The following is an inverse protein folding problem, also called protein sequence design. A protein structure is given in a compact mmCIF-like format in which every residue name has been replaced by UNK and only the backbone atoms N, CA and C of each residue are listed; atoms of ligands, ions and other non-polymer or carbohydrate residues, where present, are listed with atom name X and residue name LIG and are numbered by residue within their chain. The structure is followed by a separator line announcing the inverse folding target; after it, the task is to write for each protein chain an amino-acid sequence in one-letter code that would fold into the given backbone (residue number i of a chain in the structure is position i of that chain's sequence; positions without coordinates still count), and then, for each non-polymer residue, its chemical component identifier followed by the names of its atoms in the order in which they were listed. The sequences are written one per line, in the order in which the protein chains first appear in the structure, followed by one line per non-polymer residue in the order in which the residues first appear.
data_IF_283534450270
#
_entry.id   IF_283534450270
#
_cell.length_a   1.000
_cell.length_b   1.000
_cell.length_c   1.000
_cell.angle_alpha   90.00
_cell.angle_beta   90.00
_cell.angle_gamma   90.00
#
_symmetry.space_group_name_H-M   'P 1'
#
loop_
_entity.id
_entity.type
_entity.pdbx_description
1 polymer ?
#
# COMPACT_ATOMS: atom_id res chain seq x y z
N UNK A 1 12.52 18.99 0.69
CA UNK A 1 13.41 17.57 0.21
C UNK A 1 12.89 17.08 -0.37
N UNK A 2 13.01 16.81 -1.89
CA UNK A 2 12.28 16.33 -3.19
C UNK A 2 12.53 14.83 -2.96
N UNK A 3 11.42 13.77 -3.17
CA UNK A 3 11.25 12.41 -3.07
C UNK A 3 11.72 12.17 -4.32
N UNK A 4 12.23 12.70 -5.37
CA UNK A 4 12.99 12.78 -6.77
C UNK A 4 14.87 12.37 -6.13
N UNK A 5 14.98 12.74 -5.02
CA UNK A 5 16.61 12.22 -4.26
C UNK A 5 17.10 10.85 -3.60
N UNK A 6 15.50 10.68 -3.18
CA UNK A 6 15.37 9.10 -2.98
C UNK A 6 15.73 7.96 -3.71
N UNK A 7 14.60 8.38 -4.77
CA UNK A 7 14.76 7.96 -6.13
C UNK A 7 15.83 7.53 -6.72
N UNK A 8 16.56 8.52 -7.17
CA UNK A 8 18.04 8.67 -7.84
C UNK A 8 19.37 7.47 -6.46
N UNK A 9 18.89 7.95 -5.21
CA UNK A 9 20.34 6.83 -4.69
C UNK A 9 19.61 5.38 -4.87
N UNK A 10 18.47 5.25 -4.86
CA UNK A 10 18.10 3.48 -4.19
C UNK A 10 18.20 3.17 -5.86
N UNK A 11 17.97 3.69 -6.97
CA UNK A 11 18.56 3.38 -8.45
C UNK A 11 19.68 3.20 -8.57
N UNK A 12 20.75 4.34 -8.27
CA UNK A 12 22.21 4.24 -8.13
C UNK A 12 22.57 3.02 -7.78
N UNK A 13 21.77 2.80 -6.54
CA UNK A 13 22.76 1.94 -5.39
C UNK A 13 22.32 0.24 -5.79
N UNK A 14 21.27 0.06 -6.96
CA UNK A 14 20.92 -1.23 -7.34
C UNK A 14 21.89 -1.05 -8.90
N UNK A 15 21.85 -0.35 -9.46
CA UNK A 15 22.58 -0.18 -10.54
C UNK A 15 24.13 -0.70 -10.25
N UNK A 16 24.60 -0.19 -9.35
CA UNK A 16 25.99 -0.75 -9.04
C UNK A 16 25.67 -2.28 -8.10
N UNK A 17 24.61 -2.70 -7.96
CA UNK A 17 24.41 -3.75 -7.05
C UNK A 17 24.55 -4.90 -8.69
N UNK A 18 23.85 -4.14 -9.45
CA UNK A 18 23.90 -5.16 -11.04
C UNK A 18 25.00 -5.06 -11.62
N UNK A 19 26.09 -4.38 -11.62
CA UNK A 19 27.17 -3.75 -12.22
C UNK A 19 28.09 -4.98 -11.68
N UNK A 20 28.34 -4.79 -10.20
CA UNK A 20 28.86 -5.72 -9.14
C UNK A 20 28.66 -7.77 -9.77
N UNK A 21 26.62 -8.02 -9.61
CA UNK A 21 26.89 -8.73 -10.21
C UNK A 21 27.31 -9.83 -11.63
N UNK A 22 27.16 -8.57 -12.93
CA UNK A 22 27.74 -9.01 -13.38
C UNK A 22 28.93 -9.21 -13.77
N UNK A 23 29.80 -8.11 -12.77
CA UNK A 23 31.26 -8.27 -13.17
C UNK A 23 31.70 -9.52 -12.28
N UNK A 24 30.96 -10.23 -11.43
CA UNK A 24 31.09 -11.44 -10.50
C UNK A 24 31.05 -12.77 -11.43
N UNK A 25 29.74 -12.53 -12.08
CA UNK A 25 29.36 -13.52 -13.70
C UNK A 25 30.17 -13.56 -14.75
N UNK A 26 30.67 -12.42 -14.85
CA UNK A 26 32.07 -12.66 -16.07
C UNK A 26 33.07 -13.05 -15.54
N UNK A 27 33.60 -12.40 -14.30
CA UNK A 27 34.75 -12.98 -13.97
C UNK A 27 34.68 -14.50 -13.52
N UNK A 28 33.84 -15.42 -13.36
CA UNK A 28 33.06 -16.68 -12.75
C UNK A 28 32.97 -17.82 -14.48
N UNK A 29 32.43 -16.89 -15.30
CA UNK A 29 32.62 -17.39 -16.60
C UNK A 29 33.63 -17.76 -17.23
N UNK A 30 34.87 -16.70 -16.68
CA UNK A 30 36.09 -16.76 -17.29
C UNK A 30 37.23 -18.05 -16.91
N UNK A 31 36.41 -18.96 -15.95
CA UNK A 31 37.24 -20.19 -15.49
C UNK A 31 37.13 -21.16 -14.96
N UNK A 32 35.03 -21.15 -15.98
CA UNK A 32 34.99 -22.91 -15.83
C UNK A 32 34.21 -23.05 -17.28
N UNK A 33 34.78 -23.98 -18.25
CA UNK A 33 33.94 -24.52 -19.36
C UNK A 33 33.14 -25.93 -18.91
N UNK A 34 32.25 -25.42 -17.99
CA UNK A 34 30.63 -26.27 -17.53
C UNK A 34 29.52 -25.43 -17.84
N UNK A 35 28.97 -25.38 -18.95
CA UNK A 35 27.67 -25.07 -18.94
C UNK A 35 26.46 -25.80 -18.21
N UNK A 36 26.72 -26.88 -17.24
CA UNK A 36 25.62 -27.04 -16.13
C UNK A 36 25.62 -26.02 -14.79
N UNK A 37 26.93 -25.45 -14.62
CA UNK A 37 27.38 -24.63 -13.58
C UNK A 37 26.35 -22.64 -13.82
N UNK A 38 26.56 -23.13 -15.30
CA UNK A 38 26.05 -21.41 -15.51
C UNK A 38 24.25 -21.67 -15.32
N UNK A 39 23.18 -22.79 -15.51
CA UNK A 39 22.03 -22.66 -15.86
C UNK A 39 21.90 -22.43 -14.15
N UNK A 40 22.48 -23.39 -12.99
CA UNK A 40 22.26 -23.18 -11.42
C UNK A 40 22.19 -21.42 -11.12
N UNK A 41 22.96 -21.11 -11.40
CA UNK A 41 23.59 -19.68 -11.01
C UNK A 41 22.07 -18.55 -11.64
N UNK A 42 21.69 -19.12 -12.75
CA UNK A 42 20.62 -17.98 -13.21
C UNK A 42 19.84 -18.38 -12.44
N UNK A 43 19.22 -19.63 -12.20
CA UNK A 43 18.31 -20.17 -11.40
C UNK A 43 18.49 -19.60 -10.39
N UNK A 44 19.62 -19.62 -9.50
CA UNK A 44 19.29 -18.91 -8.46
C UNK A 44 18.96 -17.72 -7.96
N UNK A 45 19.42 -16.26 -9.12
CA UNK A 45 19.17 -15.44 -9.29
C UNK A 45 17.88 -14.80 -9.07
N UNK A 46 17.48 -15.78 -9.94
CA UNK A 46 16.03 -15.82 -10.81
C UNK A 46 14.81 -16.39 -9.09
N UNK A 47 15.19 -16.76 -8.42
CA UNK A 47 14.84 -17.39 -7.12
C UNK A 47 14.89 -16.24 -6.25
N UNK A 48 15.85 -15.45 -5.99
CA UNK A 48 16.07 -14.89 -5.22
C UNK A 48 15.72 -13.06 -5.26
N UNK A 49 15.48 -13.12 -6.75
CA UNK A 49 14.83 -11.58 -7.35
C UNK A 49 13.32 -12.09 -7.18
N UNK A 50 12.96 -13.22 -7.21
CA UNK A 50 11.06 -13.69 -6.95
C UNK A 50 11.25 -13.58 -5.43
N UNK A 51 12.05 -14.18 -4.65
CA UNK A 51 12.14 -13.74 -3.27
C UNK A 51 12.08 -12.40 -2.71
N UNK A 52 12.78 -11.44 -3.59
CA UNK A 52 13.06 -10.13 -3.01
C UNK A 52 11.77 -9.43 -3.06
N UNK A 53 11.32 -9.35 -4.39
CA UNK A 53 9.86 -8.88 -4.80
C UNK A 53 9.15 -9.67 -3.84
N UNK A 54 8.48 -11.32 -3.72
CA UNK A 54 7.81 -11.49 -2.87
C UNK A 54 7.87 -11.00 -1.24
N UNK A 55 8.91 -10.81 -0.51
CA UNK A 55 9.47 -10.46 0.71
C UNK A 55 9.19 -8.67 1.05
N UNK A 56 9.87 -7.64 -0.23
CA UNK A 56 9.78 -6.42 -0.03
C UNK A 56 8.44 -5.95 0.12
N UNK A 57 7.57 -6.06 0.06
CA UNK A 57 5.96 -5.76 0.10
C UNK A 57 5.73 -6.37 1.95
N UNK A 58 6.22 -7.46 2.07
CA UNK A 58 5.81 -7.47 3.86
C UNK A 58 6.69 -7.89 4.72
N UNK A 59 7.58 -6.92 4.32
CA UNK A 59 8.78 -6.23 5.01
C UNK A 59 8.79 -4.87 5.06
N UNK A 60 8.24 -4.28 4.25
CA UNK A 60 7.87 -2.97 4.07
C UNK A 60 6.63 -2.47 5.13
N UNK A 61 5.30 -3.51 4.71
CA UNK A 61 4.42 -2.92 5.96
C UNK A 61 4.61 -3.59 7.35
N UNK A 62 5.59 -4.55 7.96
CA UNK A 62 5.69 -5.14 9.00
C UNK A 62 6.73 -3.74 9.85
N UNK A 63 7.85 -3.46 8.85
CA UNK A 63 8.34 -2.29 9.54
C UNK A 63 7.72 -0.77 9.56
N UNK A 64 6.71 -0.50 8.37
CA UNK A 64 5.86 0.44 8.39
C UNK A 64 4.91 0.41 10.17
N UNK A 65 4.06 -0.35 9.97
CA UNK A 65 3.45 -1.10 11.70
C UNK A 65 4.22 -1.02 13.05
N UNK A 66 5.72 -1.45 12.52
CA UNK A 66 6.37 -1.20 13.81
C UNK A 66 6.98 0.03 14.21
N UNK A 67 7.48 1.11 12.65
CA UNK A 67 7.29 2.42 13.52
C UNK A 67 6.68 3.05 13.85
N UNK A 68 4.90 2.85 13.21
CA UNK A 68 3.78 3.95 13.37
C UNK A 68 3.64 3.46 14.69
N UNK A 69 3.77 2.19 15.10
CA UNK A 69 3.11 2.00 16.99
C UNK A 69 4.18 2.46 17.76
N UNK A 70 5.43 2.40 17.47
CA UNK A 70 6.39 2.89 18.07
C UNK A 70 6.47 4.39 18.41
N UNK A 71 5.70 5.03 17.24
CA UNK A 71 5.69 6.54 17.12
C UNK A 71 4.43 6.67 18.10
N UNK A 72 2.99 6.45 18.17
CA UNK A 72 2.08 6.59 18.77
C UNK A 72 2.18 6.04 19.91
N UNK A 73 2.97 5.34 20.58
CA UNK A 73 3.40 4.94 21.64
C UNK A 73 4.02 6.72 22.78
N UNK A 74 4.64 6.67 21.54
CA UNK A 74 5.57 7.83 22.33
C UNK A 74 4.84 9.10 22.37
N UNK A 75 3.80 9.46 21.69
CA UNK A 75 3.09 10.58 21.77
C UNK A 75 1.56 9.83 22.84
N UNK A 76 1.66 8.95 23.53
CA UNK A 76 0.61 8.61 24.30
C UNK A 76 -0.75 8.40 23.49
N UNK A 77 -0.92 8.27 22.46
CA UNK A 77 -2.06 7.74 21.28
C UNK A 77 -1.65 6.80 20.69
N UNK A 78 -2.79 5.65 20.76
CA UNK A 78 -3.20 4.51 20.05
C UNK A 78 -3.99 4.49 18.60
N UNK A 79 -3.44 3.53 17.84
CA UNK A 79 -4.46 3.55 16.22
C UNK A 79 -5.83 3.42 16.35
N UNK A 80 -6.47 3.01 17.56
CA UNK A 80 -7.81 3.04 17.49
C UNK A 80 -8.71 4.47 17.65
N UNK A 81 -7.75 5.27 18.38
CA UNK A 81 -7.94 6.90 18.67
C UNK A 81 -7.77 7.50 17.60
N UNK A 82 -7.23 7.20 16.20
CA UNK A 82 -6.87 8.18 15.30
C UNK A 82 -8.50 7.60 14.72
N UNK A 83 -9.35 9.07 14.89
CA UNK A 83 -10.40 9.27 13.87
C UNK A 83 -9.88 9.65 12.76
N UNK A 84 -10.74 9.22 11.48
CA UNK A 84 -10.36 9.40 10.00
C UNK A 84 -11.81 9.76 9.28
N UNK A 85 -12.08 10.65 8.65
CA UNK A 85 -13.34 11.22 7.95
C UNK A 85 -13.03 10.50 6.73
N UNK A 86 -14.83 10.20 5.94
CA UNK A 86 -14.72 9.41 5.18
C UNK A 86 -15.19 11.03 3.70
N UNK A 87 -15.14 12.03 3.62
CA UNK A 87 -15.71 13.13 3.02
C UNK A 87 -14.95 12.86 1.55
N UNK A 88 -13.90 12.16 1.75
CA UNK A 88 -12.86 12.37 -0.01
C UNK A 88 -13.21 11.03 -0.26
N UNK A 89 -13.92 9.97 -0.40
CA UNK A 89 -14.51 8.98 -1.23
C UNK A 89 -14.88 9.49 -2.50
N UNK A 90 -14.57 8.94 -3.44
CA UNK A 90 -14.79 9.14 -4.73
C UNK A 90 -16.18 7.50 -4.86
N UNK A 91 -16.87 8.53 -5.01
CA UNK A 91 -18.14 7.11 -5.81
C UNK A 91 -18.26 7.56 -6.72
N UNK A 92 -17.98 5.87 -7.63
CA UNK A 92 -18.19 5.38 -9.29
C UNK A 92 -19.64 5.11 -9.61
N UNK A 93 -20.60 5.07 -8.54
CA UNK A 93 -21.93 4.88 -8.50
C UNK A 93 -22.52 6.04 -7.79
N UNK A 94 -23.79 5.56 -8.72
CA UNK A 94 -24.95 6.48 -7.76
C UNK A 94 -25.39 6.30 -6.30
N UNK A 95 -25.53 7.29 -5.40
CA UNK A 95 -25.63 7.28 -4.31
C UNK A 95 -26.46 8.62 -3.79
N UNK A 96 -27.98 7.70 -3.32
CA UNK A 96 -28.33 6.52 -2.85
C UNK A 96 -28.73 5.61 -4.56
N UNK A 97 -28.08 4.27 -4.58
CA UNK A 97 -28.42 3.62 -5.49
C UNK A 97 -29.86 2.98 -5.55
N UNK A 98 -30.72 3.55 -6.23
CA UNK A 98 -32.00 2.61 -6.15
C UNK A 98 -31.91 1.53 -7.18
N UNK A 99 -31.34 1.15 -7.72
CA UNK A 99 -30.69 -0.16 -8.03
C UNK A 99 -31.02 -1.39 -7.48
N UNK A 100 -31.89 -2.59 -7.20
CA UNK A 100 -31.54 -3.49 -6.43
C UNK A 100 -30.71 -3.91 -6.29
N UNK A 101 -29.83 -4.13 -7.36
CA UNK A 101 -28.55 -4.65 -7.49
C UNK A 101 -27.10 -4.49 -6.01
N UNK A 102 -27.24 -3.62 -5.87
CA UNK A 102 -27.10 -3.06 -4.53
C UNK A 102 -27.42 -3.33 -3.10
N UNK A 103 -28.29 -3.41 -2.76
CA UNK A 103 -28.81 -3.08 -2.05
C UNK A 103 -28.89 -4.55 -1.50
N UNK A 104 -28.51 -5.91 -1.60
CA UNK A 104 -28.37 -6.82 -1.70
C UNK A 104 -27.15 -7.19 -1.04
N UNK A 105 -26.22 -6.37 -0.72
CA UNK A 105 -24.78 -6.94 -0.71
C UNK A 105 -24.40 -6.84 0.46
N UNK A 106 -23.79 -7.87 1.40
CA UNK A 106 -23.35 -7.45 2.35
C UNK A 106 -21.63 -7.32 2.15
N UNK A 107 -21.27 -6.70 4.20
CA UNK A 107 -20.06 -5.87 3.79
C UNK A 107 -19.23 -7.39 3.71
N UNK A 108 -19.72 -8.40 3.35
CA UNK A 108 -18.23 -9.53 2.87
C UNK A 108 -18.19 -9.34 1.01
N UNK A 109 -19.33 -8.97 0.45
CA UNK A 109 -19.64 -8.51 -1.14
C UNK A 109 -18.52 -7.66 -1.74
N UNK A 110 -17.92 -6.83 -0.65
CA UNK A 110 -16.90 -5.70 -1.01
C UNK A 110 -15.19 -6.05 -0.72
N UNK A 111 -14.71 -5.84 -1.89
CA UNK A 111 -13.46 -6.25 -2.34
C UNK A 111 -12.37 -5.12 -1.89
N UNK A 112 -11.24 -4.72 -1.41
CA UNK A 112 -10.78 -4.04 -1.09
C UNK A 112 -9.51 -3.80 -2.06
N UNK A 113 -8.91 -3.46 -2.84
CA UNK A 113 -8.05 -3.49 -3.99
C UNK A 113 -6.52 -2.36 -3.12
N UNK A 114 -5.32 -2.41 -2.89
CA UNK A 114 -4.83 -1.70 -2.62
C UNK A 114 -4.10 -1.06 -3.89
N UNK A 115 -3.85 -0.54 -4.69
CA UNK A 115 -3.41 0.12 -5.82
C UNK A 115 -2.24 0.96 -5.66
N UNK A 116 -1.11 0.62 -6.51
CA UNK A 116 0.47 1.25 -5.75
C UNK A 116 0.87 1.72 -7.26
N UNK A 117 2.05 2.59 -6.68
CA UNK A 117 2.42 3.19 -8.18
C UNK A 117 3.20 2.47 -8.92
N UNK A 118 4.49 1.13 -8.02
CA UNK A 118 4.68 0.79 -8.85
C UNK A 118 4.69 -0.92 -7.88
N UNK A 119 5.56 -1.50 -8.82
CA UNK A 119 5.91 -2.95 -8.06
C UNK A 119 6.50 -3.47 -7.13
N UNK A 120 7.80 -2.22 -7.23
CA UNK A 120 8.87 -2.05 -6.89
C UNK A 120 8.89 -1.34 -5.06
N UNK A 121 7.36 -0.61 -5.04
CA UNK A 121 7.46 0.44 -4.17
C UNK A 121 6.22 0.11 -3.36
N UNK A 122 6.22 -0.57 -1.87
CA UNK A 122 5.24 -0.76 -1.18
C UNK A 122 4.40 0.45 -0.80
N UNK A 123 4.39 1.50 -1.30
CA UNK A 123 3.39 2.20 -1.00
C UNK A 123 2.05 2.52 -1.85
N UNK A 124 1.44 2.42 -0.96
CA UNK A 124 -0.23 2.30 -1.41
C UNK A 124 -0.61 4.15 -1.17
N UNK A 125 -1.03 4.22 -3.09
CA UNK A 125 -1.90 5.29 -3.41
C UNK A 125 -2.92 5.47 -3.49
N UNK A 126 -3.98 4.91 -3.56
CA UNK A 126 -5.37 4.75 -4.01
C UNK A 126 -5.93 3.12 -2.64
N UNK A 127 -6.74 2.96 -2.56
CA UNK A 127 -7.83 1.92 -2.32
C UNK A 127 -9.05 1.98 -3.10
N UNK A 128 -9.31 0.94 -4.25
CA UNK A 128 -10.29 0.57 -4.79
C UNK A 128 -11.19 -0.39 -4.26
N UNK A 129 -12.34 0.18 -4.00
CA UNK A 129 -13.25 -0.60 -3.69
C UNK A 129 -14.66 -1.32 -4.46
N UNK A 130 -14.26 -2.67 -4.75
CA UNK A 130 -15.46 -3.68 -5.15
C UNK A 130 -16.73 -4.12 -5.26
N UNK A 131 -17.10 -3.82 -5.39
CA UNK A 131 -18.34 -4.72 -5.00
C UNK A 131 -18.56 -5.89 -6.08
N UNK A 132 -19.01 -7.05 -5.41
CA UNK A 132 -18.64 -8.37 -6.14
C UNK A 132 -19.95 -9.06 -6.23
N UNK A 133 -21.05 -9.05 -7.34
CA UNK A 133 -22.33 -9.28 -7.82
C UNK A 133 -22.57 -10.35 -7.66
N UNK A 134 -23.99 -10.61 -7.72
CA UNK A 134 -24.33 -12.20 -7.76
C UNK A 134 -24.15 -12.82 -8.93
N UNK A 135 -24.04 -11.92 -9.97
CA UNK A 135 -23.74 -12.76 -11.44
C UNK A 135 -22.34 -13.02 -11.09
N UNK A 136 -21.29 -12.45 -10.59
CA UNK A 136 -19.99 -13.16 -10.57
C UNK A 136 -19.22 -11.89 -10.81
N UNK A 137 -19.38 -10.53 -11.39
CA UNK A 137 -18.91 -9.96 -11.67
C UNK A 137 -18.20 -8.81 -10.45
N UNK A 138 -17.12 -8.20 -10.52
CA UNK A 138 -16.63 -7.07 -9.78
C UNK A 138 -16.83 -5.48 -10.77
N UNK A 139 -17.32 -5.31 -9.63
CA UNK A 139 -18.15 -3.82 -9.90
C UNK A 139 -17.26 -2.70 -9.01
N UNK A 140 -16.09 -1.76 -9.84
CA UNK A 140 -15.82 -1.13 -8.71
C UNK A 140 -17.12 0.31 -8.46
N UNK A 141 -17.06 0.34 -7.03
CA UNK A 141 -17.90 1.46 -6.93
C UNK A 141 -17.18 2.62 -5.82
N UNK A 142 -16.32 2.64 -5.46
CA UNK A 142 -15.36 3.90 -4.82
C UNK A 142 -14.13 3.34 -4.97
N UNK A 143 -13.45 4.67 -5.02
CA UNK A 143 -12.07 5.00 -4.83
C UNK A 143 -11.61 6.05 -3.71
N UNK A 144 -10.50 5.52 -2.70
CA UNK A 144 -10.17 5.97 -1.52
C UNK A 144 -8.49 6.61 -1.96
N UNK A 145 -8.30 8.11 -2.33
CA UNK A 145 -7.04 8.57 -2.20
C UNK A 145 -6.35 8.61 -1.20
N UNK A 146 -5.14 8.34 -0.89
CA UNK A 146 -4.17 8.42 0.36
C UNK A 146 -4.08 9.94 0.84
N UNK A 147 -3.37 11.14 -0.41
CA UNK A 147 -3.58 12.10 -0.29
C UNK A 147 -4.41 12.97 0.30
N UNK A 148 -5.74 12.68 -0.04
CA UNK A 148 -7.30 13.15 0.57
C UNK A 148 -7.85 12.31 1.85
N UNK A 149 -6.90 11.36 2.69
CA UNK A 149 -7.22 10.91 3.59
C UNK A 149 -7.33 11.77 5.03
N UNK A 150 -8.37 12.60 5.65
CA UNK A 150 -8.41 13.65 6.43
C UNK A 150 -7.67 12.33 7.86
N UNK A 151 -6.78 13.18 8.25
CA UNK A 151 -6.85 12.58 10.00
C UNK A 151 -6.51 13.71 11.04
N UNK A 152 -7.72 14.38 11.41
CA UNK A 152 -7.94 15.78 12.30
C UNK A 152 -6.88 15.74 13.16
N UNK A 153 -6.40 14.40 13.94
CA UNK A 153 -5.62 14.30 14.76
C UNK A 153 -4.28 14.66 14.73
N UNK A 154 -4.09 14.33 13.46
CA UNK A 154 -2.63 14.05 13.26
C UNK A 154 -2.11 15.43 12.40
N UNK A 155 -3.24 15.81 11.87
CA UNK A 155 -3.09 17.68 11.32
C UNK A 155 -3.04 18.26 12.38
N UNK A 156 -3.52 18.45 13.36
CA UNK A 156 -3.12 18.80 14.65
C UNK A 156 -2.07 18.46 15.68
N UNK A 157 -1.48 17.69 15.47
CA UNK A 157 -0.23 17.47 16.17
C UNK A 157 0.68 17.69 15.10
N UNK A 158 0.48 17.99 13.31
CA UNK A 158 1.87 18.66 12.55
C UNK A 158 2.04 19.65 12.72
N UNK A 159 0.15 20.70 12.55
CA UNK A 159 0.49 21.88 13.19
C UNK A 159 1.07 22.51 14.49
N UNK A 160 0.99 21.79 15.59
CA UNK A 160 1.85 22.04 16.72
C UNK A 160 3.26 21.34 16.88
N UNK A 161 3.66 21.37 16.02
CA UNK A 161 5.33 20.31 15.94
C UNK A 161 5.52 19.46 16.68
N UNK A 162 4.60 18.50 16.79
CA UNK A 162 4.50 16.87 17.54
C UNK A 162 4.80 16.49 17.05
N UNK A 163 4.47 16.08 15.48
CA UNK A 163 5.28 15.15 14.44
C UNK A 163 5.69 16.29 13.53
N UNK A 164 6.19 15.52 12.77
CA UNK A 164 6.91 16.28 11.57
C UNK A 164 6.26 15.44 10.10
N UNK A 165 6.46 16.10 9.23
CA UNK A 165 5.98 16.05 7.87
C UNK A 165 5.90 14.28 7.75
N UNK A 166 7.25 13.71 7.98
CA UNK A 166 7.60 12.26 7.54
C UNK A 166 6.69 11.68 8.42
N UNK A 167 7.20 11.92 9.52
CA UNK A 167 6.11 10.72 10.65
C UNK A 167 4.01 11.34 10.35
N UNK A 168 4.27 11.86 9.98
CA UNK A 168 2.54 12.47 9.71
C UNK A 168 2.35 10.98 8.65
N UNK A 169 3.31 11.59 7.14
CA UNK A 169 3.12 10.82 5.95
C UNK A 169 2.91 9.32 6.51
N UNK A 170 4.10 9.05 7.42
CA UNK A 170 4.24 7.11 8.16
C UNK A 170 2.77 6.91 8.38
N UNK A 171 2.00 7.61 9.54
CA UNK A 171 1.08 7.36 10.36
C UNK A 171 -0.05 7.05 9.28
N UNK A 172 -0.43 7.90 8.54
CA UNK A 172 -1.13 7.82 7.47
C UNK A 172 -0.97 6.78 6.66
N UNK A 173 0.54 6.48 5.78
CA UNK A 173 -0.10 5.51 5.19
C UNK A 173 0.01 4.14 6.58
N UNK A 174 0.31 4.20 7.61
CA UNK A 174 -0.26 2.75 8.23
C UNK A 174 -1.50 2.65 8.25
N UNK A 175 -2.24 4.19 9.20
CA UNK A 175 -3.59 3.73 8.96
C UNK A 175 -4.18 3.09 7.81
N UNK A 176 -3.93 3.86 6.57
CA UNK A 176 -4.84 3.14 5.26
C UNK A 176 -4.09 2.31 4.92
N UNK A 177 -3.52 1.59 5.10
CA UNK A 177 -2.70 0.24 5.31
C UNK A 177 -3.79 -1.26 6.04
N UNK A 178 -4.30 -0.21 7.45
CA UNK A 178 -4.61 -1.22 8.38
C UNK A 178 -5.99 -1.89 7.88
N UNK A 179 -5.93 -3.07 8.04
CA UNK A 179 -7.57 -3.64 8.14
C UNK A 179 -8.51 -3.50 8.70
N UNK A 180 -8.77 -2.63 10.00
CA UNK A 180 -9.91 -2.13 10.67
C UNK A 180 -10.12 -0.71 9.76
N UNK A 181 -9.35 -0.07 9.45
CA UNK A 181 -9.48 0.88 8.06
C UNK A 181 -10.82 0.49 7.15
N UNK A 182 -10.01 -0.42 6.53
CA UNK A 182 -10.72 -1.23 5.17
C UNK A 182 -12.32 -1.44 5.78
N UNK A 183 -12.35 -1.90 6.82
CA UNK A 183 -13.75 -2.58 7.45
C UNK A 183 -14.37 -1.08 7.95
N UNK A 184 -14.28 -0.04 8.05
CA UNK A 184 -14.65 1.25 8.59
C UNK A 184 -15.54 1.71 6.89
N UNK A 185 -14.64 1.73 5.70
CA UNK A 185 -14.24 2.50 4.24
C UNK A 185 -15.65 1.53 3.75
N UNK A 186 -15.35 0.48 4.16
CA UNK A 186 -16.71 -0.50 3.19
C UNK A 186 -18.08 -0.06 4.38
N UNK A 187 -17.97 -0.43 5.30
CA UNK A 187 -19.00 0.12 6.40
C UNK A 187 -19.53 1.21 5.72
N UNK A 188 -18.97 2.28 5.55
CA UNK A 188 -19.36 3.79 5.48
C UNK A 188 -19.87 3.85 3.69
N UNK A 189 -18.99 2.79 3.03
CA UNK A 189 -19.40 2.87 1.27
C UNK A 189 -21.07 2.32 0.86
N UNK A 190 -20.88 0.92 2.33
CA UNK A 190 -22.25 0.04 2.30
C UNK A 190 -23.73 1.07 2.53
N UNK A 191 -22.98 2.14 3.64
CA UNK A 191 -24.36 3.26 4.21
C UNK A 191 -24.32 4.07 3.39
N UNK A 192 -23.60 4.70 2.32
CA UNK A 192 -23.96 5.50 1.62
C UNK A 192 -24.44 5.34 0.54
N UNK A 193 -24.44 4.00 0.04
CA UNK A 193 -24.85 3.31 -1.53
C UNK A 193 -26.61 3.08 -1.21
N UNK A 194 -26.67 2.20 0.07
CA UNK A 194 -27.78 1.67 0.24
C UNK A 194 -29.02 2.98 1.01
N UNK A 195 -28.16 3.76 2.26
CA UNK A 195 -29.32 4.16 2.93
C UNK A 195 -29.42 5.81 1.97
N UNK A 196 -28.11 6.53 1.28
CA UNK A 196 -28.33 7.21 0.73
C UNK A 196 -28.05 8.57 1.95
N UNK A 197 -27.91 9.90 1.89
CA UNK A 197 -27.46 10.46 2.62
C UNK A 197 -28.89 10.96 3.88
#
# INVERSE_FOLDING_TARGET
MSNYTRIFKFYSRFIIELEMVNGLINFLNGKRGDRMSSNLLVIGIFIYIVLLLYCGDRFYFLGLEFFAKKKLLKIGQRLEDLEFSFEQIYYLVATPSTNCDFSELKLGDFIVEKSKLSFFYGEIYDLKIYAQMSDGQKKLVAIVPKDKFPVPILDTMLYYDQINQNDYNMLVSYLFSHPRTHKMIIKEIRRRIIEGN
#
